data_IF_501151748786
#
_entry.id   IF_501151748786
#
_cell.length_a   1.000
_cell.length_b   1.000
_cell.length_c   1.000
_cell.angle_alpha   90.00
_cell.angle_beta   90.00
_cell.angle_gamma   90.00
#
_symmetry.space_group_name_H-M   'P 1'
#
loop_
_entity.id
_entity.type
_entity.pdbx_description
1 polymer ?
#
# COMPACT_ATOMS: atom_id res chain seq x y z
N UNK A 1 15.26 -11.16 11.55
CA UNK A 1 14.24 -10.25 12.39
C UNK A 1 14.01 -11.47 13.57
N UNK A 2 13.33 -10.53 14.57
CA UNK A 2 12.71 -11.34 16.31
C UNK A 2 11.46 -12.53 15.35
N UNK A 3 11.70 -13.43 15.33
CA UNK A 3 10.54 -14.24 15.25
C UNK A 3 9.63 -13.90 16.21
N UNK A 4 9.67 -13.43 17.51
CA UNK A 4 8.75 -12.91 18.32
C UNK A 4 7.76 -11.48 17.59
N UNK A 5 7.82 -10.64 16.85
CA UNK A 5 7.71 -9.69 16.68
C UNK A 5 7.28 -10.02 14.53
N UNK A 6 8.04 -10.81 13.60
CA UNK A 6 7.63 -11.32 12.42
C UNK A 6 7.31 -12.59 12.31
N UNK A 7 5.58 -12.40 12.17
CA UNK A 7 5.16 -14.05 11.79
C UNK A 7 6.02 -14.26 10.29
N UNK A 8 5.72 -13.68 9.33
CA UNK A 8 6.63 -13.72 8.04
C UNK A 8 7.18 -12.45 7.65
N UNK A 9 8.01 -12.46 6.29
CA UNK A 9 8.45 -11.98 5.30
C UNK A 9 8.06 -12.23 4.03
N UNK A 10 7.84 -11.55 3.45
CA UNK A 10 7.64 -11.51 2.31
C UNK A 10 8.15 -10.36 0.88
N UNK A 11 8.44 -10.49 -0.12
CA UNK A 11 9.05 -9.58 -1.49
C UNK A 11 7.89 -9.22 -2.32
N UNK A 12 7.85 -8.06 -2.98
CA UNK A 12 6.63 -7.49 -3.71
C UNK A 12 7.63 -7.03 -4.99
N UNK A 13 7.71 -7.43 -5.85
CA UNK A 13 8.62 -7.30 -7.11
C UNK A 13 8.07 -5.40 -7.60
N UNK A 14 9.32 -4.92 -7.32
CA UNK A 14 9.02 -3.13 -7.69
C UNK A 14 7.70 -2.69 -8.63
N UNK A 15 8.17 -3.34 -9.85
CA UNK A 15 7.31 -3.13 -11.05
C UNK A 15 5.93 -3.23 -10.75
N UNK A 16 5.49 -4.35 -10.02
CA UNK A 16 4.29 -5.01 -9.25
C UNK A 16 3.23 -4.13 -8.31
N UNK A 17 4.59 -3.47 -7.13
CA UNK A 17 4.02 -1.97 -6.27
C UNK A 17 4.26 -1.05 -7.07
N UNK A 18 4.59 -0.47 -8.08
CA UNK A 18 4.35 0.84 -8.51
C UNK A 18 2.93 0.57 -9.30
N UNK A 19 2.42 -0.33 -9.42
CA UNK A 19 1.38 -0.54 -11.15
C UNK A 19 0.12 0.17 -10.34
N UNK A 20 -0.25 1.18 -10.07
CA UNK A 20 -1.19 2.14 -9.76
C UNK A 20 -2.83 1.57 -9.50
N UNK A 21 -3.11 0.53 -10.74
CA UNK A 21 -4.16 -0.14 -10.87
C UNK A 21 -4.79 -1.14 -10.07
N UNK A 22 -3.65 -1.56 -9.06
CA UNK A 22 -4.06 -2.57 -7.73
C UNK A 22 -4.56 -1.65 -6.67
N UNK A 23 -4.12 -0.64 -6.55
CA UNK A 23 -4.91 0.46 -5.28
C UNK A 23 -6.30 0.76 -5.57
N UNK A 24 -7.28 0.23 -4.85
CA UNK A 24 -8.24 0.56 -4.54
C UNK A 24 -8.82 1.57 -3.30
N UNK A 25 -9.52 2.38 -3.72
CA UNK A 25 -9.23 3.79 -2.51
C UNK A 25 -10.54 3.53 -1.69
N UNK A 26 -10.65 3.53 -0.58
CA UNK A 26 -11.22 3.21 0.79
C UNK A 26 -12.08 4.58 1.66
N UNK A 27 -12.45 5.50 1.20
CA UNK A 27 -12.97 6.96 2.39
C UNK A 27 -13.57 6.32 3.06
N UNK A 28 -12.99 6.49 4.48
CA UNK A 28 -12.91 6.50 6.20
C UNK A 28 -13.56 7.61 6.70
N UNK A 29 -14.72 7.91 7.17
CA UNK A 29 -14.77 9.03 8.39
C UNK A 29 -14.73 8.45 9.72
N UNK A 30 -13.96 9.02 10.12
CA UNK A 30 -13.04 8.98 11.69
C UNK A 30 -13.25 10.61 12.35
N UNK A 31 -13.88 10.42 13.15
CA UNK A 31 -13.48 11.48 14.32
C UNK A 31 -13.89 13.13 13.50
N UNK A 32 -15.16 12.45 12.51
CA UNK A 32 -15.46 14.04 11.55
C UNK A 32 -14.88 14.31 10.74
N UNK A 33 -13.59 13.51 9.95
CA UNK A 33 -12.58 13.77 9.01
C UNK A 33 -12.71 12.60 8.43
N UNK A 34 -12.72 12.87 7.62
CA UNK A 34 -13.30 12.20 6.09
C UNK A 34 -11.51 11.70 5.55
N UNK A 35 -10.51 10.13 5.61
CA UNK A 35 -9.80 10.29 5.16
C UNK A 35 -9.39 9.00 4.29
N UNK A 36 -8.71 9.08 3.18
CA UNK A 36 -9.17 8.11 1.93
C UNK A 36 -7.63 7.05 2.41
N UNK A 37 -8.39 6.19 2.54
CA UNK A 37 -7.21 4.85 2.75
C UNK A 37 -6.89 4.27 1.31
N UNK A 38 -5.99 3.45 1.03
CA UNK A 38 -5.10 2.52 -0.33
C UNK A 38 -5.65 1.22 0.03
N UNK A 39 -6.13 0.36 -0.75
CA UNK A 39 -6.07 -1.14 -0.18
C UNK A 39 -5.36 -1.67 -1.63
N UNK A 40 -4.87 -2.52 -1.11
CA UNK A 40 -3.73 -3.54 -2.36
C UNK A 40 -3.43 -4.79 -1.81
N UNK A 41 -4.09 -5.67 -2.67
CA UNK A 41 -4.31 -6.87 -2.45
C UNK A 41 -2.83 -7.71 -3.46
N UNK A 42 -1.77 -8.40 -2.66
CA UNK A 42 -1.07 -9.11 -3.07
C UNK A 42 -1.09 -10.65 -2.72
N UNK A 43 -0.53 -11.23 -3.62
CA UNK A 43 -0.81 -12.53 -3.50
C UNK A 43 -2.14 -13.29 -1.99
N UNK A 44 -2.03 -13.78 -0.73
CA UNK A 44 -2.56 -13.71 0.24
C UNK A 44 -2.48 -12.52 1.13
N UNK A 45 -1.29 -11.91 1.03
CA UNK A 45 -1.02 -10.44 1.77
C UNK A 45 -2.16 -9.04 1.05
N UNK A 46 -2.56 -8.70 2.35
CA UNK A 46 -3.39 -7.48 2.54
C UNK A 46 -2.86 -6.30 2.78
N UNK A 47 -1.94 -5.60 1.26
CA UNK A 47 -1.29 -4.53 2.27
C UNK A 47 -2.11 -3.45 2.33
N UNK A 48 -2.48 -2.39 3.10
CA UNK A 48 -3.55 -1.19 3.63
C UNK A 48 -2.84 -0.31 4.01
N UNK A 49 -3.82 0.65 4.58
CA UNK A 49 -3.34 2.01 5.71
C UNK A 49 -2.13 2.93 5.20
N UNK A 50 -1.37 2.90 6.16
CA UNK A 50 -0.33 4.02 5.63
C UNK A 50 1.20 3.38 4.95
N UNK A 51 1.16 1.64 5.28
CA UNK A 51 1.83 1.52 4.21
C UNK A 51 1.25 1.57 2.79
N UNK A 52 0.64 1.25 2.17
CA UNK A 52 0.02 1.00 1.01
C UNK A 52 0.27 2.11 0.16
N UNK A 53 -0.32 3.75 1.25
CA UNK A 53 -0.08 5.10 0.58
C UNK A 53 1.42 5.34 0.49
N UNK A 54 2.20 4.87 1.21
CA UNK A 54 3.78 5.16 0.90
C UNK A 54 3.90 4.67 -0.20
N UNK A 55 3.38 3.52 -0.78
CA UNK A 55 3.88 2.92 -2.17
C UNK A 55 3.12 3.26 -2.90
N UNK A 56 2.14 3.86 -2.91
CA UNK A 56 1.12 4.30 -3.90
C UNK A 56 1.94 5.77 -4.57
N UNK A 57 2.42 6.64 -3.01
CA UNK A 57 2.49 7.83 -3.46
C UNK A 57 3.71 7.77 -4.27
N UNK A 58 5.01 7.14 -4.01
CA UNK A 58 6.10 6.27 -4.32
C UNK A 58 5.96 6.17 -6.17
N UNK A 59 4.94 5.24 -6.34
CA UNK A 59 5.04 4.95 -7.71
C UNK A 59 3.97 6.12 -8.58
N UNK A 60 3.59 6.78 -7.77
CA UNK A 60 2.59 8.20 -8.45
C UNK A 60 4.81 9.17 -8.68
N UNK A 61 5.20 9.34 -7.66
CA UNK A 61 6.63 10.18 -7.88
C UNK A 61 7.53 9.35 -9.11
N UNK A 62 7.31 8.43 -9.12
CA UNK A 62 8.62 7.61 -10.12
C UNK A 62 7.70 7.51 -11.74
N UNK A 63 6.22 7.50 -11.89
CA UNK A 63 5.78 7.83 -12.96
C UNK A 63 5.27 9.13 -13.10
N UNK A 64 5.48 9.49 -13.01
CA UNK A 64 5.42 11.43 -13.19
C UNK A 64 7.18 11.82 -13.46
N UNK A 65 8.09 10.95 -13.48
CA UNK A 65 9.36 11.33 -13.97
C UNK A 65 9.27 11.12 -15.19
N UNK A 66 9.53 11.97 -16.58
CA UNK A 66 9.68 11.50 -17.57
C UNK A 66 10.95 10.90 -18.19
#
# INVERSE_FOLDING_TARGET
ASQDEVSAVFEMPLAEALRLGRYHPLDIHRRGNDHRVWLSWYQHYFVWGMTAGIIRELALQIGARP
#
